data_IF_202516179252
#
_entry.id   IF_202516179252
#
_cell.length_a   1.000
_cell.length_b   1.000
_cell.length_c   1.000
_cell.angle_alpha   90.00
_cell.angle_beta   90.00
_cell.angle_gamma   90.00
#
_symmetry.space_group_name_H-M   'P 1'
#
loop_
_entity.id
_entity.type
_entity.pdbx_description
1 polymer ?
#
# COMPACT_ATOMS: atom_id res chain seq x y z
N UNK A 1 2.02 -25.34 15.20
CA UNK A 1 2.11 -25.01 16.60
C UNK A 1 2.44 -23.70 16.79
N UNK A 2 3.29 -22.98 16.25
CA UNK A 2 3.50 -21.43 16.21
C UNK A 2 2.48 -20.44 15.35
N UNK A 3 2.16 -21.05 14.57
CA UNK A 3 0.39 -20.59 13.51
C UNK A 3 -0.96 -20.92 14.24
N UNK A 4 -0.77 -21.88 15.02
CA UNK A 4 -2.30 -21.61 15.98
C UNK A 4 -1.75 -20.49 17.50
N UNK A 5 -0.48 -19.74 17.78
CA UNK A 5 -0.78 -19.05 18.53
C UNK A 5 -1.92 -17.63 18.00
N UNK A 6 -2.47 -17.22 18.89
CA UNK A 6 -3.30 -15.75 18.64
C UNK A 6 -2.59 -15.01 18.13
N UNK A 7 -1.64 -14.52 18.93
CA UNK A 7 -0.29 -13.36 18.39
C UNK A 7 0.12 -13.68 17.05
N UNK A 8 0.68 -14.97 17.21
CA UNK A 8 1.77 -14.99 16.02
C UNK A 8 0.59 -14.72 14.60
N UNK A 9 -0.49 -15.43 14.74
CA UNK A 9 -1.73 -15.12 13.26
C UNK A 9 -1.63 -13.84 13.02
N UNK A 10 -1.84 -12.96 14.01
CA UNK A 10 -2.17 -11.75 14.01
C UNK A 10 -0.98 -10.86 13.10
N UNK A 11 0.34 -11.23 13.47
CA UNK A 11 1.37 -10.69 13.17
C UNK A 11 1.70 -10.98 11.49
N UNK A 12 1.39 -12.81 11.53
CA UNK A 12 1.35 -12.51 9.92
C UNK A 12 0.35 -12.18 9.12
N UNK A 13 -1.12 -12.57 9.57
CA UNK A 13 -2.24 -11.77 8.97
C UNK A 13 -1.90 -10.16 8.56
N UNK A 14 -1.25 -9.27 9.81
CA UNK A 14 -1.58 -8.03 9.61
C UNK A 14 -0.39 -7.48 8.37
N UNK A 15 0.76 -8.15 8.16
CA UNK A 15 1.67 -8.03 7.67
C UNK A 15 1.18 -8.59 5.73
N UNK A 16 0.29 -10.02 5.83
CA UNK A 16 -0.10 -10.02 5.02
C UNK A 16 -0.99 -9.17 3.84
N UNK A 17 -2.05 -8.57 4.93
CA UNK A 17 -2.45 -7.33 4.30
C UNK A 17 -1.77 -6.20 3.54
N UNK A 18 -0.66 -6.05 4.05
CA UNK A 18 0.53 -5.06 3.41
C UNK A 18 1.03 -5.71 2.18
N UNK A 19 1.68 -7.05 2.06
CA UNK A 19 1.78 -7.65 1.24
C UNK A 19 1.03 -7.40 -0.16
N UNK A 20 -0.52 -7.57 0.38
CA UNK A 20 -1.22 -8.09 -0.48
C UNK A 20 -1.82 -6.41 -1.21
N UNK A 21 -1.65 -5.34 -0.34
CA UNK A 21 -2.47 -3.78 -0.79
C UNK A 21 -0.91 -3.63 -1.84
N UNK A 22 0.26 -3.94 -1.38
CA UNK A 22 1.25 -3.64 -2.24
C UNK A 22 1.07 -4.20 -3.42
N UNK A 23 1.10 -5.38 -3.79
CA UNK A 23 1.14 -6.53 -4.93
C UNK A 23 -0.43 -5.74 -5.76
N UNK A 24 -1.36 -5.31 -5.16
CA UNK A 24 -2.28 -5.06 -5.91
C UNK A 24 -2.18 -3.59 -6.55
N UNK A 25 -1.82 -2.75 -5.82
CA UNK A 25 -1.80 -1.37 -5.96
C UNK A 25 -0.36 -1.43 -7.27
N UNK A 26 0.22 -1.85 -7.09
CA UNK A 26 1.69 -2.56 -8.05
C UNK A 26 0.81 -2.85 -9.35
N UNK A 27 0.61 -3.92 -9.62
CA UNK A 27 -0.12 -4.74 -10.78
C UNK A 27 -1.32 -3.84 -11.12
N UNK A 28 -1.94 -2.58 -10.39
CA UNK A 28 -3.25 -1.57 -10.79
C UNK A 28 -2.47 -0.54 -11.63
N UNK A 29 -1.30 -0.28 -11.06
CA UNK A 29 -0.32 0.87 -12.18
C UNK A 29 0.42 0.20 -13.03
N UNK A 30 0.68 -1.13 -13.20
CA UNK A 30 1.02 -1.22 -14.47
C UNK A 30 -0.11 -1.65 -15.03
N UNK A 31 -1.43 -1.73 -15.02
CA UNK A 31 -2.46 -1.47 -15.68
C UNK A 31 -2.68 -0.56 -16.31
N UNK A 32 -2.74 0.45 -15.67
CA UNK A 32 -2.57 2.03 -15.87
C UNK A 32 -1.89 1.98 -17.11
N UNK A 33 -0.24 1.75 -17.16
CA UNK A 33 0.42 2.21 -18.22
C UNK A 33 0.08 1.75 -19.88
N UNK A 34 -0.62 0.21 -19.48
CA UNK A 34 -1.28 -0.39 -20.70
C UNK A 34 -2.19 0.10 -21.74
N UNK A 35 -2.75 1.19 -20.38
CA UNK A 35 -4.27 1.32 -20.65
C UNK A 35 -4.40 3.21 -21.02
N UNK A 36 -3.32 4.02 -20.75
CA UNK A 36 -3.20 5.11 -21.12
C UNK A 36 -3.62 5.72 -22.34
N UNK A 37 -3.01 4.93 -23.89
CA UNK A 37 -2.96 5.55 -24.45
C UNK A 37 -4.24 4.70 -25.34
N UNK A 38 -5.40 3.98 -24.97
CA UNK A 38 -6.41 3.51 -25.27
C UNK A 38 -7.31 4.72 -25.38
N UNK A 39 -8.71 4.77 -26.47
CA UNK A 39 -9.73 5.45 -26.80
C UNK A 39 -10.58 5.02 -25.61
N UNK A 40 -11.23 6.20 -25.06
CA UNK A 40 -12.05 6.03 -24.05
C UNK A 40 -11.63 6.41 -22.59
N UNK A 41 -11.47 5.43 -21.76
CA UNK A 41 -10.56 6.05 -20.17
C UNK A 41 -9.03 6.16 -19.95
N UNK A 42 -8.90 5.97 -21.36
CA UNK A 42 -7.15 5.96 -21.20
C UNK A 42 -6.38 7.62 -20.98
N UNK A 43 -7.42 8.78 -20.70
CA UNK A 43 -6.80 10.16 -20.42
C UNK A 43 -6.97 10.03 -18.62
N UNK A 44 -8.50 8.83 -18.10
CA UNK A 44 -7.98 8.56 -16.53
C UNK A 44 -6.97 7.74 -16.09
N UNK A 45 -6.82 7.04 -16.98
CA UNK A 45 -5.38 5.73 -16.88
C UNK A 45 -4.25 6.69 -16.58
N UNK A 46 -3.81 7.60 -17.52
CA UNK A 46 -2.67 8.46 -17.85
C UNK A 46 -2.20 9.45 -16.36
N UNK A 47 -3.65 9.93 -15.91
CA UNK A 47 -3.72 10.26 -14.98
C UNK A 47 -3.17 9.42 -13.60
N UNK A 48 -4.14 8.71 -13.93
CA UNK A 48 -3.50 7.42 -12.53
C UNK A 48 -2.50 6.87 -12.53
N UNK A 49 -1.48 6.97 -14.04
CA UNK A 49 0.51 6.52 -14.14
C UNK A 49 1.11 7.61 -13.46
N UNK A 50 0.29 9.15 -14.46
CA UNK A 50 1.44 9.88 -13.89
C UNK A 50 1.18 10.17 -12.04
N UNK A 51 0.41 10.59 -11.59
CA UNK A 51 0.23 10.52 -10.00
C UNK A 51 0.90 9.46 -9.21
N UNK A 52 0.30 8.55 -9.78
CA UNK A 52 0.64 6.64 -8.76
C UNK A 52 1.66 6.38 -8.73
N UNK A 53 2.44 6.52 -9.97
CA UNK A 53 3.90 6.02 -10.38
C UNK A 53 4.85 6.35 -8.58
N UNK A 54 4.91 7.71 -8.26
CA UNK A 54 5.59 8.41 -7.54
C UNK A 54 5.30 7.53 -6.00
N UNK A 55 3.58 7.86 -5.81
CA UNK A 55 3.16 7.33 -5.12
C UNK A 55 3.08 5.62 -4.65
N UNK A 56 2.76 4.67 -5.54
CA UNK A 56 3.52 3.25 -5.49
C UNK A 56 4.95 3.13 -5.25
N UNK A 57 5.58 3.83 -5.34
CA UNK A 57 7.22 3.37 -5.41
C UNK A 57 7.52 4.17 -4.05
N UNK A 58 7.00 5.42 -3.43
CA UNK A 58 6.85 5.72 -2.55
C UNK A 58 6.76 4.95 -1.12
N UNK A 59 6.00 4.35 -1.09
CA UNK A 59 4.88 3.56 0.16
C UNK A 59 5.46 1.79 -0.10
N UNK A 60 5.57 1.12 -1.49
CA UNK A 60 5.80 -0.18 -1.71
C UNK A 60 7.20 -0.14 -1.01
N UNK A 61 8.05 0.86 -1.33
CA UNK A 61 9.50 0.55 -1.12
C UNK A 61 9.64 1.02 0.00
N UNK A 62 9.39 1.27 0.49
CA UNK A 62 9.79 2.10 1.67
C UNK A 62 8.78 1.03 3.09
N UNK A 63 7.81 0.83 2.87
CA UNK A 63 7.56 0.02 3.78
C UNK A 63 8.48 -2.05 4.12
N UNK A 64 8.95 -2.46 3.11
CA UNK A 64 9.57 -3.25 2.54
C UNK A 64 10.48 -3.48 3.44
N UNK A 65 11.27 -3.05 4.49
CA UNK A 65 12.82 -2.69 5.47
C UNK A 65 11.69 -3.23 6.50
N UNK A 66 10.95 -2.90 7.20
CA UNK A 66 10.61 -2.83 8.51
C UNK A 66 9.51 -4.37 8.38
N UNK A 67 9.07 -4.66 6.85
CA UNK A 67 7.76 -5.55 7.11
C UNK A 67 8.97 -6.96 7.05
N UNK A 68 10.40 -7.08 6.20
CA UNK A 68 11.23 -8.41 6.19
C UNK A 68 11.82 -8.52 7.14
N UNK A 69 12.14 -7.58 8.59
CA UNK A 69 12.38 -7.49 9.65
C UNK A 69 11.35 -8.34 10.47
N UNK A 70 10.40 -7.59 10.36
CA UNK A 70 9.01 -8.35 11.06
C UNK A 70 8.88 -9.84 10.83
N UNK A 71 8.99 -10.37 9.33
CA UNK A 71 9.29 -11.48 8.74
C UNK A 71 10.42 -12.60 9.24
N UNK A 72 11.20 -11.93 9.14
CA UNK A 72 13.02 -12.98 9.61
C UNK A 72 12.36 -12.61 11.37
N UNK A 73 12.07 -12.25 12.12
CA UNK A 73 12.18 -12.56 13.22
C UNK A 73 10.69 -13.48 13.94
N UNK A 74 10.08 -13.97 13.01
CA UNK A 74 8.98 -15.03 12.87
C UNK A 74 9.78 -15.90 12.78
N UNK A 75 10.80 -16.23 12.42
CA UNK A 75 11.77 -17.23 11.93
C UNK A 75 12.97 -17.61 13.11
N UNK A 76 12.95 -16.47 14.37
CA UNK A 76 13.53 -16.38 15.27
C UNK A 76 14.80 -16.82 14.83
N UNK A 77 16.20 -17.11 15.77
CA UNK A 77 17.82 -16.78 15.11
C UNK A 77 18.09 -17.31 13.78
N UNK A 78 16.96 -18.34 13.46
CA UNK A 78 17.85 -18.95 12.29
C UNK A 78 16.85 -18.08 11.19
N UNK A 79 16.33 -16.28 11.67
CA UNK A 79 15.88 -16.12 10.43
C UNK A 79 17.32 -15.02 10.44
N UNK A 80 17.84 -14.71 11.02
CA UNK A 80 18.89 -13.68 11.29
C UNK A 80 20.43 -14.50 10.67
N UNK A 81 20.53 -15.85 10.73
CA UNK A 81 21.51 -15.97 9.63
C UNK A 81 21.78 -15.87 8.27
N UNK A 82 22.58 -16.05 7.72
CA UNK A 82 22.64 -15.66 6.58
C UNK A 82 22.60 -16.63 5.65
N UNK A 83 22.74 -18.18 5.66
CA UNK A 83 22.19 -19.26 5.04
C UNK A 83 20.88 -19.15 4.92
N UNK A 84 20.08 -18.51 5.35
CA UNK A 84 18.61 -18.00 5.39
C UNK A 84 18.57 -17.34 4.12
N UNK A 85 17.35 -17.07 3.74
CA UNK A 85 16.97 -16.38 2.80
C UNK A 85 16.41 -14.63 3.27
N UNK A 86 15.74 -14.80 4.62
CA UNK A 86 15.48 -13.37 4.93
C UNK A 86 16.66 -12.51 5.25
N UNK A 87 17.31 -12.73 5.87
CA UNK A 87 18.93 -12.11 6.13
C UNK A 87 18.85 -11.22 4.79
N UNK A 88 19.32 -12.22 3.74
CA UNK A 88 19.45 -11.16 2.84
C UNK A 88 18.51 -10.44 1.79
N UNK A 89 17.04 -10.92 1.98
CA UNK A 89 16.16 -9.79 1.56
C UNK A 89 16.06 -9.13 2.41
N UNK A 90 15.83 -8.66 3.97
CA UNK A 90 15.90 -7.48 4.67
C UNK A 90 17.22 -6.68 4.13
N UNK A 91 18.49 -6.56 4.01
CA UNK A 91 19.74 -6.23 3.49
C UNK A 91 19.72 -5.35 1.66
N UNK A 92 18.61 -6.81 1.04
CA UNK A 92 18.45 -6.39 -0.33
C UNK A 92 16.74 -5.09 -0.23
N UNK A 93 15.94 -4.77 0.56
CA UNK A 93 15.06 -4.24 0.80
C UNK A 93 15.28 -2.88 0.79
N UNK A 94 16.12 -2.09 1.18
CA UNK A 94 16.23 -0.83 0.95
C UNK A 94 16.81 -0.03 -0.43
N UNK A 95 17.32 -1.10 -1.32
CA UNK A 95 17.83 -0.40 -2.64
C UNK A 95 16.61 -0.10 -3.44
N UNK A 96 15.84 -0.60 -3.22
CA UNK A 96 14.74 -0.32 -3.92
C UNK A 96 14.14 1.51 -3.53
N UNK A 97 14.14 1.77 -2.19
CA UNK A 97 13.24 2.76 -1.78
C UNK A 97 14.89 4.02 -1.96
N UNK A 98 16.02 3.58 -2.09
CA UNK A 98 17.26 3.96 -2.30
C UNK A 98 17.27 4.54 -3.82
N UNK A 99 17.10 3.65 -4.90
CA UNK A 99 17.32 4.02 -6.20
C UNK A 99 16.10 3.60 -6.96
N UNK A 100 15.50 3.93 -8.21
CA UNK A 100 16.62 5.99 -8.47
C UNK A 100 15.33 6.43 -7.98
N UNK A 101 15.83 7.68 -6.84
CA UNK A 101 14.68 8.71 -6.27
C UNK A 101 14.14 8.06 -5.04
N UNK A 102 14.75 8.51 -4.27
CA UNK A 102 14.38 8.25 -2.58
C UNK A 102 12.80 8.68 -2.08
N UNK A 103 12.72 8.70 -1.28
CA UNK A 103 11.16 8.98 -0.87
C UNK A 103 10.85 10.08 -0.59
N UNK A 104 12.05 11.59 -0.60
CA UNK A 104 11.79 12.80 -0.36
C UNK A 104 11.78 13.41 -2.14
N UNK A 105 12.36 12.74 -3.56
CA UNK A 105 12.51 12.65 -4.43
C UNK A 105 10.68 12.57 -4.94
N UNK A 106 10.28 11.23 -4.37
CA UNK A 106 8.83 10.71 -4.95
C UNK A 106 8.00 11.60 -4.53
N UNK A 107 8.03 12.65 -3.21
CA UNK A 107 7.27 13.18 -2.67
C UNK A 107 7.20 14.50 -3.56
N UNK A 108 8.28 14.94 -3.67
CA UNK A 108 8.90 16.44 -4.77
C UNK A 108 8.39 16.36 -6.14
N UNK A 109 8.46 14.79 -6.57
CA UNK A 109 7.90 14.55 -8.05
C UNK A 109 6.87 14.85 -7.68
N UNK A 110 5.82 14.35 -6.60
CA UNK A 110 4.27 14.65 -6.51
C UNK A 110 4.00 15.98 -6.70
N UNK A 111 4.60 16.68 -5.72
CA UNK A 111 4.26 18.20 -5.25
C UNK A 111 4.37 18.70 -6.82
N UNK A 112 5.23 17.94 -7.80
CA UNK A 112 5.63 19.06 -9.26
C UNK A 112 4.17 18.38 -10.08
N UNK A 113 3.63 17.26 -9.71
CA UNK A 113 2.55 17.21 -10.43
C UNK A 113 1.57 17.63 -9.88
N UNK A 114 1.85 18.29 -9.13
CA UNK A 114 0.40 18.93 -7.66
C UNK A 114 0.20 20.25 -8.69
N UNK A 115 1.54 20.76 -8.69
CA UNK A 115 1.49 22.19 -9.48
C UNK A 115 1.35 22.23 -11.13
N UNK A 116 1.58 21.46 -11.69
CA UNK A 116 1.45 21.35 -13.00
C UNK A 116 -0.11 21.23 -13.47
N UNK A 117 -1.07 19.74 -12.89
CA UNK A 117 -1.93 19.09 -13.09
C UNK A 117 -2.34 19.18 -11.58
N UNK A 118 -3.39 19.80 -11.04
CA UNK A 118 -3.89 19.26 -10.23
C UNK A 118 -5.00 18.67 -10.39
N UNK A 119 -6.05 18.89 -11.46
CA UNK A 119 -6.90 18.35 -11.73
C UNK A 119 -6.74 16.56 -11.45
N UNK A 120 -5.77 16.19 -12.47
CA UNK A 120 -5.19 14.65 -12.07
C UNK A 120 -5.27 14.19 -10.77
N UNK A 121 -5.43 14.95 -9.92
CA UNK A 121 -5.23 14.58 -8.40
C UNK A 121 -6.66 14.46 -8.10
N UNK A 122 -7.66 15.20 -8.61
CA UNK A 122 -9.22 14.79 -8.94
C UNK A 122 -9.50 13.73 -9.26
N UNK A 123 -9.34 13.00 -10.69
CA UNK A 123 -9.43 12.34 -11.43
C UNK A 123 -8.92 11.12 -10.79
N UNK A 124 -7.79 11.14 -10.14
CA UNK A 124 -7.06 9.31 -9.31
C UNK A 124 -8.73 9.34 -7.93
N UNK A 125 -8.49 10.86 -7.54
CA UNK A 125 -9.50 10.27 -6.02
C UNK A 125 -10.69 9.80 -6.69
N UNK A 126 -11.26 10.21 -7.84
CA UNK A 126 -12.78 9.66 -8.02
C UNK A 126 -12.70 8.40 -8.53
N UNK A 127 -11.46 7.79 -9.23
CA UNK A 127 -11.56 6.34 -9.90
C UNK A 127 -11.22 5.64 -8.21
N UNK A 128 -10.36 5.84 -7.29
CA UNK A 128 -10.63 5.42 -5.79
C UNK A 128 -11.82 5.27 -5.46
N UNK A 129 -12.58 6.50 -5.36
CA UNK A 129 -14.17 6.51 -4.73
C UNK A 129 -15.02 5.14 -5.77
N UNK A 130 -14.61 5.38 -6.81
CA UNK A 130 -15.36 4.49 -8.05
C UNK A 130 -15.24 2.85 -7.06
N UNK A 131 -14.00 2.77 -7.16
CA UNK A 131 -13.41 1.45 -7.16
C UNK A 131 -13.70 0.73 -5.54
N UNK A 132 -13.03 2.00 -4.67
CA UNK A 132 -13.76 1.72 -3.02
C UNK A 132 -15.42 1.27 -3.34
N UNK A 133 -16.46 1.85 -4.00
CA UNK A 133 -17.67 2.30 -3.76
C UNK A 133 -18.23 2.39 -2.44
N UNK A 134 -19.50 1.32 -1.56
CA UNK A 134 -19.76 1.64 -0.59
C UNK A 134 -18.80 2.21 0.26
N UNK A 135 -18.07 1.20 0.44
CA UNK A 135 -16.56 1.26 1.58
C UNK A 135 -16.12 2.56 1.26
N UNK A 136 -15.89 3.32 0.34
CA UNK A 136 -15.25 4.49 0.59
C UNK A 136 -15.27 5.31 1.55
N UNK A 137 -16.53 5.28 2.24
CA UNK A 137 -16.49 6.28 3.44
C UNK A 137 -16.31 7.74 3.70
N UNK A 138 -15.43 7.93 4.53
CA UNK A 138 -14.45 9.53 4.62
C UNK A 138 -13.22 9.40 3.61
N UNK A 139 -12.83 8.14 3.02
CA UNK A 139 -11.28 8.74 1.99
C UNK A 139 -11.22 9.33 1.54
N UNK A 140 -12.54 9.79 0.18
CA UNK A 140 -12.08 10.97 -0.42
C UNK A 140 -12.10 12.31 -0.14
N UNK A 141 -12.68 12.06 0.99
CA UNK A 141 -12.37 13.78 1.86
C UNK A 141 -11.17 13.96 2.76
N UNK A 142 -10.28 12.88 2.97
CA UNK A 142 -8.99 12.42 3.36
C UNK A 142 -8.04 13.29 2.42
N UNK A 143 -8.04 12.36 1.72
CA UNK A 143 -7.48 12.58 0.22
C UNK A 143 -7.54 14.19 -0.03
N UNK A 144 -8.57 14.50 -0.53
CA UNK A 144 -8.96 15.74 -0.69
C UNK A 144 -8.37 17.16 0.31
N UNK A 145 -8.04 16.69 1.59
CA UNK A 145 -7.59 17.33 2.68
C UNK A 145 -5.70 17.52 2.62
N UNK A 146 -5.80 15.72 2.39
CA UNK A 146 -4.14 15.68 2.63
C UNK A 146 -3.97 16.89 0.98
N UNK A 147 -4.52 16.62 0.17
CA UNK A 147 -3.89 17.50 -1.23
C UNK A 147 -4.21 19.24 -1.21
N UNK A 148 -5.30 19.39 -0.33
CA UNK A 148 -5.28 20.92 -0.16
C UNK A 148 -3.99 21.40 0.89
N UNK A 149 -3.83 20.21 2.03
CA UNK A 149 -2.63 20.82 2.29
C UNK A 149 -1.53 20.92 1.98
N UNK A 150 -1.14 19.68 1.09
CA UNK A 150 -0.12 19.83 0.09
C UNK A 150 0.36 21.25 -1.00
N UNK A 151 -0.69 21.67 -1.14
CA UNK A 151 -1.35 22.83 -2.37
C UNK A 151 -0.73 24.26 -1.36
N UNK A 152 -0.88 24.04 0.17
CA UNK A 152 0.04 24.86 0.62
C UNK A 152 0.85 24.77 1.52
N UNK A 153 1.46 23.40 1.33
CA UNK A 153 2.69 23.33 2.42
C UNK A 153 2.98 21.73 1.34
N UNK A 154 4.50 22.31 0.61
CA UNK A 154 4.90 21.23 0.09
C UNK A 154 5.33 20.10 0.52
N UNK A 155 5.67 20.63 2.12
CA UNK A 155 6.27 19.50 3.40
C UNK A 155 5.17 18.72 3.81
N UNK A 156 3.82 18.33 3.27
CA UNK A 156 2.51 17.78 3.25
C UNK A 156 2.53 16.78 2.44
N UNK A 157 3.50 16.81 1.28
CA UNK A 157 3.72 15.86 0.25
C UNK A 157 3.58 14.68 0.22
N UNK A 158 4.46 13.93 1.86
CA UNK A 158 4.42 12.91 2.48
C UNK A 158 3.17 12.28 2.98
N UNK A 159 2.78 12.93 3.31
CA UNK A 159 1.07 12.53 4.08
C UNK A 159 0.34 12.28 2.72
N UNK A 160 0.22 13.64 1.84
CA UNK A 160 -0.61 13.12 0.21
C UNK A 160 -0.08 11.85 -0.09
N UNK A 161 1.59 11.38 -0.34
CA UNK A 161 1.43 9.92 -0.93
C UNK A 161 1.11 9.17 -0.15
N UNK A 162 1.40 9.03 1.14
CA UNK A 162 0.78 7.70 2.54
C UNK A 162 -0.70 7.18 1.88
N UNK A 163 -1.22 8.70 2.25
CA UNK A 163 -3.06 8.58 1.98
C UNK A 163 -3.03 8.07 0.79
N UNK A 164 -2.72 8.59 -0.59
CA UNK A 164 -2.83 8.45 -1.91
C UNK A 164 -2.30 6.90 -2.17
N UNK A 165 -1.43 6.27 -1.56
CA UNK A 165 -1.06 4.61 -1.94
C UNK A 165 -1.56 3.75 -1.14
N UNK A 166 -2.36 4.00 0.14
CA UNK A 166 -3.26 3.47 1.28
C UNK A 166 -4.79 3.29 0.33
N UNK A 167 -4.86 4.10 -0.01
CA UNK A 167 -6.31 4.08 -0.42
C UNK A 167 -6.41 3.72 -1.56
N UNK A 168 -5.47 3.93 -2.59
CA UNK A 168 -5.00 3.01 -4.00
C UNK A 168 -5.00 1.88 -3.66
N UNK A 169 -4.11 1.22 -2.86
CA UNK A 169 -4.15 -0.18 -2.58
C UNK A 169 -5.38 -0.91 -1.98
N UNK A 170 -6.43 -0.24 -1.18
CA UNK A 170 -7.50 -0.72 -0.98
C UNK A 170 -8.27 -0.94 -1.83
N UNK A 171 -9.09 0.33 -2.80
CA UNK A 171 -9.41 0.34 -4.31
C UNK A 171 -8.75 -0.98 -5.29
N UNK A 172 -7.78 -1.07 -5.44
CA UNK A 172 -7.23 -1.74 -6.13
C UNK A 172 -7.31 -3.49 -5.38
N UNK A 173 -7.68 -3.58 -4.42
CA UNK A 173 -7.90 -5.06 -3.27
C UNK A 173 -9.45 -5.36 -3.63
N UNK A 174 -10.14 -4.07 -3.84
CA UNK A 174 -11.82 -3.98 -3.79
C UNK A 174 -12.19 -4.46 -5.55
N UNK A 175 -11.15 -4.30 -6.63
CA UNK A 175 -11.37 -4.50 -8.11
C UNK A 175 -11.06 -5.81 -8.32
N UNK A 176 -9.45 -6.55 -6.68
CA UNK A 176 -9.61 -7.95 -7.22
C UNK A 176 -10.71 -8.58 -6.75
N UNK A 177 -11.57 -8.20 -6.38
CA UNK A 177 -12.77 -8.70 -5.46
C UNK A 177 -11.98 -9.65 -3.71
N UNK A 178 -10.92 -9.48 -3.65
CA UNK A 178 -10.18 -9.70 -2.16
C UNK A 178 -10.79 -9.30 -1.10
N UNK A 179 -12.15 -9.25 -1.01
CA UNK A 179 -12.87 -8.87 -0.18
C UNK A 179 -12.61 -8.47 1.69
N UNK A 180 -12.58 -9.60 1.83
CA UNK A 180 -12.11 -10.02 3.43
C UNK A 180 -10.88 -9.13 3.99
N UNK A 181 -9.61 -9.29 2.31
CA UNK A 181 -8.33 -8.57 2.75
C UNK A 181 -8.44 -6.88 2.74
N UNK A 182 -9.63 -6.27 1.58
CA UNK A 182 -9.69 -5.36 1.85
C UNK A 182 -10.56 -4.35 2.48
N UNK A 183 -11.79 -5.25 3.40
CA UNK A 183 -12.37 -4.92 4.33
C UNK A 183 -11.41 -4.91 5.32
N UNK A 184 -10.46 -5.69 5.73
CA UNK A 184 -9.29 -5.68 7.19
C UNK A 184 -8.16 -4.22 6.72
N UNK A 185 -7.57 -4.52 5.47
CA UNK A 185 -6.91 -3.16 4.91
C UNK A 185 -7.53 -1.76 5.45
N UNK A 186 -8.80 -1.30 4.77
CA UNK A 186 -9.88 -0.42 5.22
C UNK A 186 -9.21 -0.18 6.83
N UNK A 187 -10.45 -0.96 7.41
CA UNK A 187 -10.29 -0.58 8.98
C UNK A 187 -9.06 -0.54 9.76
N UNK A 188 -8.05 -1.03 9.01
CA UNK A 188 -6.97 -0.73 9.96
C UNK A 188 -6.00 0.25 9.34
N UNK A 189 -5.55 0.81 8.13
CA UNK A 189 -4.87 1.56 7.16
C UNK A 189 -5.42 3.07 6.96
N UNK A 190 -6.94 2.80 7.19
CA UNK A 190 -7.82 4.36 6.77
C UNK A 190 -8.43 4.66 7.81
N UNK A 191 -8.92 3.68 8.84
CA UNK A 191 -9.36 3.38 10.18
C UNK A 191 -8.62 3.67 11.00
N UNK A 192 -7.26 3.11 11.25
CA UNK A 192 -6.43 2.66 11.81
C UNK A 192 -6.05 3.68 13.17
N UNK A 193 -5.01 3.85 14.48
CA UNK A 193 -4.56 4.80 15.03
C UNK A 193 -3.52 4.59 14.46
N UNK A 194 -2.12 5.69 14.85
CA UNK A 194 -0.93 5.29 14.82
C UNK A 194 -0.15 4.62 15.08
N UNK A 195 0.95 3.31 14.61
CA UNK A 195 1.41 2.76 15.07
C UNK A 195 3.18 2.19 13.92
N UNK A 196 3.94 1.09 14.60
CA UNK A 196 5.34 1.18 14.35
C UNK A 196 5.25 -0.12 14.31
N UNK A 197 4.70 -1.03 14.64
CA UNK A 197 4.84 -2.75 14.70
C UNK A 197 3.69 -3.47 14.26
N UNK A 198 3.57 -4.57 13.53
CA UNK A 198 2.54 -5.16 13.24
C UNK A 198 2.04 -6.29 14.34
N UNK A 199 0.91 -6.80 13.64
CA UNK A 199 0.04 -7.80 14.70
C UNK A 199 -1.19 -7.03 15.36
N UNK A 200 -1.28 -5.66 14.87
CA UNK A 200 -2.52 -4.56 14.85
C UNK A 200 -3.98 -4.86 14.50
N UNK A 201 -4.24 -5.91 14.39
CA UNK A 201 -5.64 -6.58 14.04
C UNK A 201 -6.51 -6.98 15.44
N UNK A 202 -7.57 -6.29 15.78
CA UNK A 202 -8.83 -7.42 16.77
C UNK A 202 -9.65 -8.40 16.17
N UNK A 203 -10.24 -9.04 16.73
CA UNK A 203 -10.98 -9.96 16.71
C UNK A 203 -12.25 -9.99 15.62
N UNK A 204 -12.35 -8.78 15.06
CA UNK A 204 -13.31 -8.37 13.85
C UNK A 204 -12.93 -8.88 13.15
N UNK A 205 -11.83 -9.21 12.31
CA UNK A 205 -11.01 -9.76 11.39
C UNK A 205 -10.34 -11.10 11.54
N UNK A 206 -10.78 -12.14 10.74
CA UNK A 206 -10.56 -13.63 11.03
C UNK A 206 -8.80 -13.84 10.24
N UNK A 207 -7.45 -13.76 11.09
CA UNK A 207 -6.38 -13.54 10.77
C UNK A 207 -5.90 -14.87 10.40
N UNK A 208 -6.69 -15.82 10.89
CA UNK A 208 -6.19 -17.17 9.98
C UNK A 208 -6.67 -17.42 8.81
N UNK A 209 -7.84 -17.14 8.61
CA UNK A 209 -8.54 -17.11 6.91
C UNK A 209 -8.00 -15.82 6.45
N UNK A 210 -7.58 -14.86 6.74
CA UNK A 210 -6.74 -14.17 5.71
C UNK A 210 -5.35 -14.85 5.46
N UNK A 211 -4.77 -15.19 6.12
CA UNK A 211 -3.38 -15.76 5.96
C UNK A 211 -3.70 -17.24 5.05
N UNK A 212 -4.69 -18.24 5.48
CA UNK A 212 -4.72 -19.38 4.77
C UNK A 212 -5.59 -18.70 3.13
N UNK A 213 -6.03 -17.19 3.19
CA UNK A 213 -6.10 -17.08 1.69
C UNK A 213 -5.53 -16.41 0.97
N UNK A 214 -4.39 -15.84 1.65
CA UNK A 214 -3.42 -15.19 0.88
C UNK A 214 -1.73 -16.19 0.37
N UNK A 215 -1.75 -17.13 1.43
CA UNK A 215 -0.54 -18.38 1.70
C UNK A 215 -1.34 -19.83 1.87
N UNK A 216 -2.07 -20.13 1.04
CA UNK A 216 -2.21 -21.77 1.32
C UNK A 216 -1.23 -22.60 1.49
N UNK A 217 -1.81 -23.64 2.57
CA UNK A 217 -0.88 -24.07 2.94
C UNK A 217 -0.16 -25.25 1.49
N UNK A 218 0.83 -25.17 1.28
CA UNK A 218 1.67 -26.29 0.32
C UNK A 218 1.56 -27.84 0.62
N UNK A 219 0.63 -28.12 -0.77
CA UNK A 219 0.38 -29.77 -0.82
C UNK A 219 1.08 -30.41 -0.41
#
# INVERSE_FOLDING_TARGET
VLVDQPQMIRVLADMALDVAGATALSLRLAESFDRRSQDGDGAAEAAWARVMTPVTKYWVCKMAPALTYEAMECLGGNGYVEDGRLARAYREAPVNAIWEGSGNVMALDLARVLRQDPDAFETVIAMIETDMGATAGGTPGVLRAALSMALSDEGACRLLAEQLALAGAAAALRRLNAARAADAFVDTRLGGVFRHTYGMLDLRHDSRTIVDNLYPPIR
#
